data_IF_029942681743
#
_entry.id   IF_029942681743
#
_cell.length_a   1.000
_cell.length_b   1.000
_cell.length_c   1.000
_cell.angle_alpha   90.00
_cell.angle_beta   90.00
_cell.angle_gamma   90.00
#
_symmetry.space_group_name_H-M   'P 1'
#
loop_
_entity.id
_entity.type
_entity.pdbx_description
1 polymer ?
#
# COMPACT_ATOMS: atom_id res chain seq x y z
N UNK A 1 0.79 -0.64 -6.00
CA UNK A 1 -0.04 -0.18 -5.44
C UNK A 1 0.39 -0.15 -4.25
N UNK A 2 0.46 0.82 -3.00
CA UNK A 2 1.31 0.61 -2.00
C UNK A 2 0.25 0.78 -0.68
N UNK A 3 0.70 -0.36 0.03
CA UNK A 3 -0.22 0.05 1.36
C UNK A 3 0.16 1.34 2.38
N UNK A 4 -0.42 2.36 2.46
CA UNK A 4 0.25 3.38 3.19
C UNK A 4 0.10 4.82 2.31
N UNK A 5 0.72 5.93 2.93
CA UNK A 5 0.81 7.28 2.67
C UNK A 5 1.56 7.58 1.95
N UNK A 6 2.42 9.66 2.03
CA UNK A 6 3.35 9.27 1.35
C UNK A 6 4.95 8.78 1.84
N UNK A 7 4.77 8.86 3.09
CA UNK A 7 5.86 8.19 3.44
C UNK A 7 6.32 6.50 2.80
N UNK A 8 4.86 5.67 2.90
CA UNK A 8 5.71 4.40 1.98
C UNK A 8 5.79 4.73 0.80
N UNK A 9 4.59 5.51 -0.03
CA UNK A 9 5.25 6.06 -1.41
C UNK A 9 6.78 6.17 -1.56
N UNK A 10 7.46 7.49 -0.93
CA UNK A 10 8.68 7.47 -1.11
C UNK A 10 9.64 6.58 -0.97
N UNK A 11 9.59 6.16 0.18
CA UNK A 11 9.88 4.53 0.48
C UNK A 11 10.00 3.56 -0.65
N UNK A 12 8.64 3.52 -1.56
CA UNK A 12 8.67 2.15 -2.44
C UNK A 12 9.72 3.23 -3.48
N UNK A 13 9.39 4.50 -3.65
CA UNK A 13 10.69 4.85 -4.99
C UNK A 13 11.77 5.13 -4.72
N UNK A 14 12.47 5.06 -3.63
CA UNK A 14 13.85 5.04 -3.21
C UNK A 14 14.55 3.96 -3.28
N UNK A 15 13.07 2.77 -2.94
CA UNK A 15 13.83 1.41 -3.26
C UNK A 15 14.45 1.60 -4.85
N UNK A 16 13.33 1.66 -5.51
CA UNK A 16 13.44 2.06 -7.07
C UNK A 16 14.69 2.37 -7.57
N UNK A 17 15.18 3.64 -6.83
CA UNK A 17 16.37 4.15 -7.01
C UNK A 17 17.40 3.43 -6.66
N UNK A 18 17.48 2.86 -5.61
CA UNK A 18 18.86 1.92 -5.05
C UNK A 18 18.76 1.09 -6.05
N UNK A 19 17.56 0.37 -6.36
CA UNK A 19 18.06 -1.20 -7.51
C UNK A 19 18.86 -0.30 -8.70
N UNK A 20 18.25 1.03 -9.35
CA UNK A 20 18.60 1.63 -10.54
C UNK A 20 17.80 1.16 -11.64
N UNK A 21 16.53 0.77 -11.44
CA UNK A 21 15.36 0.28 -11.94
C UNK A 21 14.30 1.35 -12.28
N UNK A 22 14.06 1.77 -13.27
CA UNK A 22 13.09 2.57 -13.35
C UNK A 22 11.47 1.81 -13.08
N UNK A 23 10.81 3.21 -12.05
CA UNK A 23 9.48 2.35 -11.34
C UNK A 23 8.12 2.58 -12.67
N UNK A 24 7.47 1.62 -12.49
CA UNK A 24 6.21 1.88 -12.99
C UNK A 24 5.34 2.84 -12.08
N UNK A 25 4.35 3.08 -13.11
CA UNK A 25 3.81 4.33 -11.95
C UNK A 25 3.21 3.81 -11.22
N UNK A 26 3.93 4.16 -9.50
CA UNK A 26 3.32 3.67 -8.13
C UNK A 26 2.37 4.94 -7.72
N UNK A 27 1.29 4.15 -7.03
CA UNK A 27 0.50 5.08 -6.13
C UNK A 27 -0.11 4.47 -4.66
N UNK A 28 0.16 4.95 -3.63
CA UNK A 28 -0.51 4.68 -2.24
C UNK A 28 -1.39 5.00 -2.16
N UNK A 29 -2.62 4.29 -1.28
CA UNK A 29 -3.85 4.66 -0.20
C UNK A 29 -3.38 4.81 0.84
N UNK A 30 -3.26 6.52 1.58
CA UNK A 30 -3.44 6.32 3.37
C UNK A 30 -4.79 5.72 4.04
N UNK A 31 -4.72 5.23 4.79
CA UNK A 31 -5.68 4.41 5.68
C UNK A 31 -6.76 5.31 6.91
N UNK A 32 -6.50 6.08 6.74
CA UNK A 32 -7.21 6.85 7.26
C UNK A 32 -8.44 8.11 6.73
N UNK A 33 -7.72 9.11 5.99
CA UNK A 33 -8.21 9.98 5.22
C UNK A 33 -8.69 9.24 3.54
N UNK A 34 -8.54 8.55 3.38
CA UNK A 34 -8.60 7.70 2.12
C UNK A 34 -8.14 8.58 1.17
N UNK A 35 -7.00 9.02 1.12
CA UNK A 35 -5.74 9.82 0.02
C UNK A 35 -5.18 9.05 -0.71
N UNK A 36 -5.12 9.46 -2.07
CA UNK A 36 -4.68 8.46 -2.86
C UNK A 36 -3.44 9.96 -3.51
N UNK A 37 -2.32 9.00 -2.83
CA UNK A 37 -0.99 9.80 -3.47
C UNK A 37 -0.48 8.83 -4.78
N UNK A 38 0.42 10.21 -5.56
CA UNK A 38 0.87 9.63 -7.37
C UNK A 38 1.84 9.99 -6.96
N UNK A 39 2.96 9.24 -7.68
CA UNK A 39 4.30 9.04 -8.66
C UNK A 39 4.39 11.01 -8.95
N UNK A 40 4.92 11.69 -8.91
CA UNK A 40 5.18 12.73 -9.54
C UNK A 40 4.07 13.84 -9.16
N UNK A 41 2.99 13.50 -8.42
CA UNK A 41 1.96 14.56 -8.05
C UNK A 41 2.69 15.22 -6.55
N UNK A 42 2.78 16.37 -6.50
CA UNK A 42 2.90 17.11 -5.31
C UNK A 42 1.74 16.75 -4.40
N UNK A 43 0.48 17.26 -4.78
CA UNK A 43 -1.30 16.86 -4.04
C UNK A 43 -1.38 15.44 -4.23
N UNK A 44 -2.66 15.26 -3.28
CA UNK A 44 -2.66 14.31 -2.82
C UNK A 44 -4.29 14.23 -3.59
N UNK A 45 -4.42 12.92 -4.30
CA UNK A 45 -6.22 13.11 -4.44
C UNK A 45 -7.26 12.29 -3.48
N UNK A 46 -8.15 13.10 -3.51
CA UNK A 46 -9.40 13.07 -2.64
C UNK A 46 -10.50 12.87 -3.65
N UNK A 47 -11.02 11.31 -3.50
CA UNK A 47 -12.23 10.90 -4.59
C UNK A 47 -13.38 10.34 -3.39
N UNK A 48 -14.36 11.15 -4.03
CA UNK A 48 -15.45 10.81 -3.27
C UNK A 48 -15.90 9.29 -2.53
N UNK A 49 -16.42 9.33 -1.48
CA UNK A 49 -16.88 7.96 -1.12
C UNK A 49 -17.08 6.54 -2.04
N UNK A 50 -17.93 7.21 -2.55
CA UNK A 50 -18.71 6.46 -3.93
C UNK A 50 -18.53 6.20 -5.39
N UNK A 51 -17.06 6.82 -5.39
CA UNK A 51 -16.36 6.95 -6.78
C UNK A 51 -15.82 5.35 -7.01
N UNK A 52 -15.45 4.68 -7.60
CA UNK A 52 -15.44 3.29 -8.07
C UNK A 52 -13.64 3.12 -7.94
N UNK A 53 -13.22 4.40 -8.27
CA UNK A 53 -11.89 4.51 -8.10
C UNK A 53 -11.29 4.13 -7.00
N UNK A 54 -11.80 4.61 -5.98
CA UNK A 54 -11.83 4.65 -4.52
C UNK A 54 -12.04 3.28 -4.35
N UNK A 55 -13.16 2.60 -4.57
CA UNK A 55 -13.56 1.49 -4.15
C UNK A 55 -12.98 0.30 -4.56
N UNK A 56 -12.05 0.34 -5.40
CA UNK A 56 -11.02 -0.58 -6.74
C UNK A 56 -9.89 -0.12 -5.55
N UNK A 57 -9.18 0.49 -5.38
CA UNK A 57 -7.89 1.02 -4.71
C UNK A 57 -8.16 -0.12 -3.18
N UNK A 58 -9.08 0.83 -2.74
CA UNK A 58 -9.15 0.09 -1.03
C UNK A 58 -9.95 -1.80 -1.32
N UNK A 59 -9.94 -2.32 -2.57
CA UNK A 59 -10.14 -3.78 -2.10
C UNK A 59 -8.44 -4.40 -2.28
N UNK A 60 -7.68 -3.32 -3.32
CA UNK A 60 -6.94 -3.95 -3.78
C UNK A 60 -5.89 -3.83 -2.28
N UNK A 61 -6.20 -2.64 -1.53
CA UNK A 61 -5.19 -2.85 0.14
C UNK A 61 -6.13 -3.94 0.86
N UNK A 62 -7.54 -4.10 0.80
CA UNK A 62 -7.57 -4.86 1.90
C UNK A 62 -7.31 -6.20 1.59
N UNK A 63 -7.10 -6.69 0.43
CA UNK A 63 -6.92 -8.00 -0.10
C UNK A 63 -5.21 -8.16 0.17
N UNK A 64 -4.73 -7.00 -0.19
CA UNK A 64 -2.76 -6.88 0.49
C UNK A 64 -2.31 -7.42 1.95
N UNK A 65 -3.83 -6.33 2.89
CA UNK A 65 -3.52 -6.19 4.48
C UNK A 65 -4.02 -7.99 5.08
N UNK A 66 -5.27 -8.47 4.13
CA UNK A 66 -5.90 -9.74 4.26
C UNK A 66 -4.75 -10.82 4.43
N UNK A 67 -3.56 -10.51 3.17
CA UNK A 67 -2.98 -11.46 2.89
C UNK A 67 -1.46 -11.64 4.25
N UNK A 68 -0.84 -10.63 4.57
CA UNK A 68 -0.02 -10.24 5.54
C UNK A 68 -0.46 -10.67 6.60
N UNK A 69 -2.00 -10.28 7.42
CA UNK A 69 -2.08 -10.73 8.37
C UNK A 69 -2.71 -12.15 8.92
N UNK A 70 -2.77 -13.14 7.16
CA UNK A 70 -2.81 -13.98 7.08
C UNK A 70 -1.64 -15.01 7.88
N UNK A 71 -0.45 -14.32 6.42
CA UNK A 71 0.91 -15.08 6.98
C UNK A 71 1.49 -14.70 8.48
N UNK A 72 1.31 -13.15 9.06
CA UNK A 72 1.46 -13.05 10.43
C UNK A 72 1.16 -14.18 11.48
N UNK A 73 -0.18 -14.50 11.50
CA UNK A 73 -0.63 -15.58 11.73
C UNK A 73 -0.12 -16.94 12.10
N UNK A 74 0.40 -17.14 10.72
CA UNK A 74 0.64 -18.26 10.45
C UNK A 74 2.49 -18.26 11.01
N UNK A 75 3.15 -17.41 11.62
CA UNK A 75 4.27 -16.87 11.79
C UNK A 75 4.01 -17.08 13.21
N UNK A 76 2.93 -16.26 13.72
CA UNK A 76 3.18 -16.26 15.56
C UNK A 76 2.76 -17.47 15.82
N UNK A 77 1.78 -18.75 15.47
CA UNK A 77 0.98 -20.06 15.41
C UNK A 77 2.68 -20.76 15.95
N UNK A 78 3.35 -21.14 14.47
CA UNK A 78 4.54 -21.69 14.20
C UNK A 78 5.61 -21.26 15.30
N UNK A 79 5.76 -20.03 16.16
CA UNK A 79 6.77 -19.31 17.55
C UNK A 79 5.84 -20.05 18.69
N UNK A 80 4.70 -20.09 18.81
CA UNK A 80 4.12 -20.61 19.63
C UNK A 80 3.77 -21.82 20.19
N UNK A 81 4.06 -22.93 19.21
CA UNK A 81 3.58 -24.02 19.00
C UNK A 81 5.38 -25.17 19.35
N UNK A 82 6.39 -23.82 18.87
CA UNK A 82 7.94 -24.76 18.99
C UNK A 82 7.73 -25.86 18.22
N UNK A 83 7.68 -25.83 16.78
CA UNK A 83 7.91 -26.58 15.50
C UNK A 83 9.17 -25.19 15.26
#
# INVERSE_FOLDING_TARGET
MVDGGLGQLNAALEAFEQLEVKPPMVVSLAKKEELIYVQGSKDPIKLGRNNPGLRLLQQVRDEAHRFAQHYHHILRRKRTLGE
#
